data_IF_823931748975
#
_entry.id   IF_823931748975
#
_cell.length_a   1.000
_cell.length_b   1.000
_cell.length_c   1.000
_cell.angle_alpha   90.00
_cell.angle_beta   90.00
_cell.angle_gamma   90.00
#
_symmetry.space_group_name_H-M   'P 1'
#
loop_
_entity.id
_entity.type
_entity.pdbx_description
1 polymer ?
#
# COMPACT_ATOMS: atom_id res chain seq x y z
N UNK A 1 -5.94 -23.39 51.25
CA UNK A 1 -7.46 -23.60 51.98
C UNK A 1 -8.31 -22.97 51.12
N UNK A 2 -9.24 -23.93 51.04
CA UNK A 2 -10.84 -23.55 50.27
C UNK A 2 -10.85 -23.00 48.92
N UNK A 3 -11.11 -24.27 48.09
CA UNK A 3 -12.12 -23.74 46.75
C UNK A 3 -13.65 -23.39 47.32
N UNK A 4 -13.81 -22.58 46.14
CA UNK A 4 -15.28 -22.56 45.75
C UNK A 4 -15.70 -22.43 44.85
N UNK A 5 -16.00 -23.08 44.22
CA UNK A 5 -17.37 -23.36 42.64
C UNK A 5 -18.58 -22.42 42.70
N UNK A 6 -18.89 -22.37 41.59
CA UNK A 6 -20.33 -21.74 41.58
C UNK A 6 -20.59 -22.10 40.12
N UNK A 7 -21.67 -22.96 39.96
CA UNK A 7 -22.27 -23.41 38.73
C UNK A 7 -23.60 -22.75 38.75
N UNK A 8 -23.71 -22.01 37.47
CA UNK A 8 -25.11 -21.52 37.57
C UNK A 8 -25.60 -21.73 35.83
N UNK A 9 -26.12 -22.55 35.70
CA UNK A 9 -27.07 -22.77 34.16
C UNK A 9 -28.33 -22.31 34.87
N UNK A 10 -29.27 -21.83 33.14
CA UNK A 10 -30.50 -21.43 33.11
C UNK A 10 -30.76 -21.17 31.71
N UNK A 11 -30.85 -21.41 30.79
CA UNK A 11 -31.98 -22.41 30.28
C UNK A 11 -32.70 -20.99 29.15
N UNK A 12 -33.10 -21.13 27.88
CA UNK A 12 -34.41 -20.80 26.91
C UNK A 12 -35.24 -20.38 26.93
N UNK A 13 -35.32 -19.32 25.89
CA UNK A 13 -36.95 -19.27 24.96
C UNK A 13 -37.08 -18.94 23.50
N UNK A 14 -37.22 -19.75 22.58
CA UNK A 14 -37.59 -19.71 21.23
C UNK A 14 -38.90 -19.00 21.19
N UNK A 15 -38.79 -18.17 20.48
CA UNK A 15 -40.40 -16.93 19.88
C UNK A 15 -40.13 -17.27 18.81
N UNK A 16 -40.74 -18.28 17.69
CA UNK A 16 -41.34 -18.41 16.51
C UNK A 16 -42.88 -17.48 16.18
N UNK A 17 -42.27 -16.48 15.26
CA UNK A 17 -43.85 -15.94 14.54
C UNK A 17 -44.05 -16.01 13.35
N UNK A 18 -44.35 -16.84 12.49
CA UNK A 18 -45.12 -16.73 11.54
C UNK A 18 -46.82 -15.80 11.48
N UNK A 19 -46.70 -15.00 10.80
CA UNK A 19 -48.02 -14.78 9.97
C UNK A 19 -47.13 -13.48 8.37
N UNK A 20 -48.11 -13.70 6.87
CA UNK A 20 -48.69 -14.60 6.81
C UNK A 20 -49.29 -13.54 5.65
N UNK A 21 -49.77 -14.19 4.19
CA UNK A 21 -49.94 -13.53 2.72
C UNK A 21 -50.76 -12.88 2.90
N UNK A 22 -51.07 -11.54 2.02
CA UNK A 22 -51.82 -11.26 1.15
C UNK A 22 -51.51 -10.89 -0.11
N UNK A 23 -51.88 -11.56 -0.88
CA UNK A 23 -52.02 -11.38 -2.68
C UNK A 23 -52.63 -10.13 -2.91
N UNK A 24 -52.24 -9.35 -3.78
CA UNK A 24 -53.05 -8.79 -4.45
C UNK A 24 -52.70 -8.46 -6.18
N UNK A 25 -52.93 -9.13 -7.09
CA UNK A 25 -52.88 -9.47 -8.91
C UNK A 25 -53.17 -7.38 -9.16
N UNK A 26 -52.57 -7.31 -10.01
CA UNK A 26 -52.71 -6.86 -11.39
C UNK A 26 -51.63 -6.86 -11.87
N UNK A 27 -52.31 -7.10 -13.47
CA UNK A 27 -51.90 -7.65 -14.68
C UNK A 27 -51.62 -6.05 -15.45
N UNK A 28 -50.83 -5.63 -16.33
CA UNK A 28 -50.15 -5.30 -17.44
C UNK A 28 -49.24 -5.54 -18.16
N UNK A 29 -49.16 -6.05 -19.10
CA UNK A 29 -48.89 -6.10 -20.14
C UNK A 29 -46.68 -6.14 -20.54
N UNK A 30 -46.29 -7.15 -20.45
CA UNK A 30 -44.58 -6.50 -21.28
C UNK A 30 -44.62 -5.97 -22.40
N UNK A 31 -43.47 -5.48 -23.03
CA UNK A 31 -42.72 -6.37 -23.95
C UNK A 31 -41.08 -6.51 -23.41
N UNK A 32 -40.70 -7.57 -23.28
CA UNK A 32 -39.49 -8.37 -23.95
C UNK A 32 -38.56 -7.39 -24.33
N UNK A 33 -37.42 -7.59 -23.68
CA UNK A 33 -35.63 -7.74 -24.14
C UNK A 33 -34.92 -8.70 -23.18
N UNK A 34 -34.11 -9.94 -24.08
CA UNK A 34 -33.13 -10.52 -23.50
C UNK A 34 -32.27 -10.04 -22.75
N UNK A 35 -31.76 -10.36 -21.49
CA UNK A 35 -30.32 -10.11 -21.72
C UNK A 35 -29.90 -11.24 -20.54
N UNK A 36 -29.25 -11.65 -20.91
CA UNK A 36 -28.67 -12.98 -20.55
C UNK A 36 -28.26 -12.89 -19.01
N UNK A 37 -28.22 -13.86 -17.95
CA UNK A 37 -27.33 -13.98 -16.97
C UNK A 37 -26.25 -13.62 -17.19
N UNK A 38 -25.07 -13.01 -16.04
CA UNK A 38 -23.72 -13.18 -16.17
C UNK A 38 -23.27 -13.07 -15.07
N UNK A 39 -23.19 -14.27 -14.12
CA UNK A 39 -22.95 -14.52 -12.59
C UNK A 39 -21.39 -13.56 -12.44
N UNK A 40 -21.33 -12.69 -12.04
CA UNK A 40 -20.16 -11.62 -11.52
C UNK A 40 -19.84 -12.47 -10.04
N UNK A 41 -18.82 -13.20 -10.28
CA UNK A 41 -17.50 -13.69 -9.45
C UNK A 41 -17.26 -11.98 -9.09
N UNK A 42 -17.45 -11.58 -7.55
CA UNK A 42 -16.73 -10.79 -6.90
C UNK A 42 -15.32 -11.15 -6.46
N UNK A 43 -14.28 -10.79 -7.63
CA UNK A 43 -12.51 -10.53 -6.89
C UNK A 43 -12.61 -9.34 -6.23
N UNK A 44 -12.34 -10.12 -4.93
CA UNK A 44 -11.88 -8.86 -3.96
C UNK A 44 -10.56 -8.44 -4.95
N UNK A 45 -10.68 -7.55 -5.58
CA UNK A 45 -9.33 -6.91 -5.87
C UNK A 45 -9.04 -5.50 -5.06
N UNK A 46 -7.98 -5.76 -4.03
CA UNK A 46 -7.69 -4.99 -2.98
C UNK A 46 -7.22 -3.77 -3.56
N UNK A 47 -7.79 -2.54 -3.55
CA UNK A 47 -8.18 -1.26 -4.05
C UNK A 47 -6.82 -0.56 -3.71
N UNK A 48 -6.01 -1.23 -4.65
CA UNK A 48 -4.75 0.07 -5.08
C UNK A 48 -5.65 1.28 -5.14
N UNK A 49 -5.17 2.25 -4.66
CA UNK A 49 -6.02 3.87 -5.34
C UNK A 49 -5.63 4.12 -6.76
N UNK A 50 -6.71 4.92 -7.10
CA UNK A 50 -5.74 4.91 -8.57
C UNK A 50 -5.16 6.02 -8.87
N UNK A 51 -3.70 5.93 -8.72
CA UNK A 51 -2.62 6.99 -8.83
C UNK A 51 -2.52 7.31 -10.28
N UNK A 52 -3.33 7.27 -10.85
CA UNK A 52 -2.78 7.53 -12.62
C UNK A 52 -3.58 9.20 -12.64
N UNK A 53 -1.93 9.64 -12.86
CA UNK A 53 -2.11 11.05 -12.94
C UNK A 53 -1.21 11.71 -12.09
N UNK A 54 -0.53 10.94 -10.80
CA UNK A 54 0.15 11.71 -9.97
C UNK A 54 1.41 11.90 -10.77
N UNK A 55 2.46 13.35 -10.17
CA UNK A 55 3.70 13.13 -10.42
C UNK A 55 4.56 12.48 -9.34
N UNK A 56 5.03 11.32 -10.26
CA UNK A 56 5.93 10.19 -8.90
C UNK A 56 7.56 10.87 -8.74
N UNK A 57 7.78 11.87 -9.18
CA UNK A 57 9.32 12.58 -10.06
C UNK A 57 9.60 13.16 -8.54
N UNK A 58 10.81 12.68 -7.69
CA UNK A 58 10.95 13.28 -6.68
C UNK A 58 12.40 14.63 -6.49
N UNK A 59 12.65 15.59 -5.59
CA UNK A 59 13.09 16.48 -5.59
C UNK A 59 14.78 16.10 -5.73
N UNK A 60 15.30 14.91 -5.39
CA UNK A 60 16.28 14.17 -5.06
C UNK A 60 17.17 14.45 -4.19
N UNK A 61 16.52 15.15 -3.29
CA UNK A 61 16.86 15.46 -1.92
C UNK A 61 17.03 14.26 -1.14
N UNK A 62 17.71 13.44 -0.24
CA UNK A 62 17.60 12.60 0.91
C UNK A 62 17.57 12.95 1.96
N UNK A 63 16.60 11.99 3.22
CA UNK A 63 16.60 12.48 4.52
C UNK A 63 18.18 12.82 5.15
N UNK A 64 18.24 13.67 6.08
CA UNK A 64 19.63 13.84 6.70
C UNK A 64 19.47 12.66 7.67
N UNK A 65 21.23 12.29 7.73
CA UNK A 65 21.55 10.64 8.26
C UNK A 65 21.14 9.99 7.64
N UNK A 66 20.64 9.91 6.24
CA UNK A 66 20.67 8.81 5.37
C UNK A 66 22.23 8.17 4.93
N UNK A 67 22.36 6.99 5.22
CA UNK A 67 23.65 6.15 4.50
C UNK A 67 23.60 5.93 3.16
N UNK A 68 24.87 6.37 2.38
CA UNK A 68 25.34 5.48 1.58
C UNK A 68 25.33 4.07 1.25
N UNK A 69 24.86 3.04 0.85
CA UNK A 69 25.69 1.99 0.67
C UNK A 69 26.80 1.67 0.16
N UNK A 70 28.05 1.07 0.53
CA UNK A 70 29.26 0.88 0.06
C UNK A 70 29.25 -0.32 -0.96
N UNK A 71 29.50 -0.42 -1.83
CA UNK A 71 29.28 -1.55 -3.20
C UNK A 71 28.01 -1.71 -3.28
N UNK A 72 27.12 -1.21 -3.25
CA UNK A 72 25.59 -1.89 -4.00
C UNK A 72 25.71 -2.89 -4.62
N UNK A 73 24.75 -3.33 -4.56
CA UNK A 73 24.50 -4.19 -5.64
C UNK A 73 24.10 -4.29 -7.24
N UNK A 74 23.52 -2.62 -7.53
CA UNK A 74 23.42 -2.11 -8.28
C UNK A 74 24.30 -0.50 -7.92
N UNK A 75 25.03 -0.56 -9.59
CA UNK A 75 25.95 0.85 -9.04
C UNK A 75 25.55 1.76 -9.47
N UNK A 76 25.54 2.90 -8.97
CA UNK A 76 25.60 4.58 -9.15
C UNK A 76 25.47 4.55 -10.54
N UNK A 77 24.53 5.23 -11.30
CA UNK A 77 24.69 5.60 -13.20
C UNK A 77 24.31 4.20 -13.87
N UNK A 78 24.48 2.65 -13.41
CA UNK A 78 24.23 2.03 -14.12
C UNK A 78 22.51 1.75 -13.71
N UNK A 79 21.73 0.44 -15.13
CA UNK A 79 21.09 0.56 -15.35
C UNK A 79 20.59 -0.86 -14.45
N UNK A 80 18.98 -1.07 -14.50
CA UNK A 80 18.28 -2.12 -13.76
C UNK A 80 16.52 -2.14 -13.79
N UNK A 81 16.43 -3.44 -14.57
CA UNK A 81 14.94 -3.38 -14.60
C UNK A 81 14.48 -4.09 -13.30
N UNK A 82 13.02 -2.99 -13.47
CA UNK A 82 11.86 -3.05 -12.20
C UNK A 82 11.33 -4.42 -11.89
N UNK A 83 11.15 -5.34 -11.74
CA UNK A 83 11.00 -6.60 -11.97
C UNK A 83 9.35 -6.45 -10.78
N UNK A 84 9.03 -6.01 -9.59
CA UNK A 84 8.11 -5.82 -8.61
C UNK A 84 7.75 -4.37 -8.76
N UNK A 85 6.83 -4.23 -8.80
CA UNK A 85 6.19 -2.74 -8.94
C UNK A 85 4.98 -2.46 -8.26
N UNK A 86 5.13 -1.28 -7.16
CA UNK A 86 3.89 -0.83 -5.97
C UNK A 86 3.58 0.23 -6.76
N UNK A 87 3.60 0.81 -7.93
CA UNK A 87 2.73 1.72 -9.13
C UNK A 87 2.28 0.90 -10.61
N UNK A 88 1.65 1.33 -10.49
CA UNK A 88 1.33 1.34 -12.03
C UNK A 88 2.11 2.08 -13.17
N UNK A 89 2.74 1.15 -14.64
CA UNK A 89 3.53 1.36 -14.76
C UNK A 89 5.15 1.26 -14.92
N UNK A 90 5.09 0.93 -13.39
CA UNK A 90 6.89 0.68 -13.52
C UNK A 90 7.19 -1.00 -13.37
N UNK A 91 6.63 -1.86 -13.63
CA UNK A 91 7.04 -3.34 -14.01
C UNK A 91 7.69 -3.39 -15.29
N UNK A 92 8.58 -3.73 -15.25
CA UNK A 92 9.42 -4.31 -16.54
C UNK A 92 9.65 -2.89 -17.40
N UNK A 93 10.24 -1.57 -16.32
CA UNK A 93 10.61 0.14 -16.77
C UNK A 93 12.34 -0.82 -16.69
N UNK A 94 13.09 -0.01 -17.51
CA UNK A 94 14.68 0.03 -17.59
C UNK A 94 14.80 1.69 -16.64
N UNK A 95 15.42 0.85 -15.43
CA UNK A 95 15.68 1.96 -14.86
C UNK A 95 17.39 2.74 -14.66
N UNK A 96 17.48 3.63 -14.21
CA UNK A 96 18.92 4.43 -13.64
C UNK A 96 19.42 4.79 -12.79
N UNK A 97 19.95 3.59 -11.85
CA UNK A 97 20.03 4.11 -10.53
C UNK A 97 20.68 5.34 -10.01
N UNK A 98 20.22 6.50 -9.22
CA UNK A 98 20.48 7.79 -9.06
C UNK A 98 20.96 7.76 -7.47
N UNK A 99 20.86 6.82 -6.23
CA UNK A 99 21.19 6.64 -5.25
C UNK A 99 21.16 5.26 -4.77
N UNK A 100 21.88 4.69 -4.11
CA UNK A 100 21.84 3.62 -3.37
C UNK A 100 22.12 3.86 -1.77
N UNK A 101 21.02 2.91 -0.76
CA UNK A 101 21.40 4.11 0.45
C UNK A 101 20.95 2.41 1.43
N UNK A 102 21.30 2.43 2.92
CA UNK A 102 21.13 1.44 3.55
C UNK A 102 19.94 1.62 4.51
N UNK A 103 19.33 1.17 4.90
CA UNK A 103 18.26 1.82 5.55
C UNK A 103 17.25 0.71 5.96
N UNK A 104 16.23 0.68 6.93
CA UNK A 104 14.87 0.26 7.29
C UNK A 104 14.09 0.64 6.51
N UNK A 105 13.37 0.00 5.12
CA UNK A 105 11.89 0.30 4.45
C UNK A 105 11.20 -0.24 5.54
N UNK A 106 9.85 0.27 5.51
CA UNK A 106 8.61 0.42 5.87
C UNK A 106 6.94 0.44 4.91
N UNK A 107 6.68 -0.70 4.66
CA UNK A 107 5.63 -0.81 4.32
C UNK A 107 4.24 0.04 5.08
N UNK A 108 3.28 0.93 4.94
CA UNK A 108 2.22 1.90 6.17
C UNK A 108 1.32 1.97 5.11
N UNK A 109 0.17 2.20 6.43
CA UNK A 109 -1.38 2.27 6.26
C UNK A 109 -1.45 3.45 6.49
N UNK A 110 -2.35 4.80 6.26
CA UNK A 110 -2.61 5.91 6.90
C UNK A 110 -3.36 6.64 6.23
N UNK A 111 -4.24 7.32 7.14
CA UNK A 111 -5.10 8.55 6.85
C UNK A 111 -4.68 9.87 6.29
N UNK A 112 -5.13 10.26 4.71
CA UNK A 112 -4.26 11.26 4.81
C UNK A 112 -4.44 12.17 5.29
N UNK A 113 -3.44 13.57 5.64
CA UNK A 113 -3.62 14.83 6.32
C UNK A 113 -4.98 15.93 5.20
N UNK A 114 -4.78 15.87 4.22
CA UNK A 114 -5.65 16.36 3.64
C UNK A 114 -7.20 16.35 3.59
N UNK A 115 -7.32 14.80 4.21
CA UNK A 115 -8.83 14.04 4.13
C UNK A 115 -9.37 13.48 3.02
N UNK A 116 -7.72 12.95 2.51
CA UNK A 116 -8.14 11.94 1.40
C UNK A 116 -9.13 10.43 1.81
N UNK A 117 -9.35 9.66 0.71
CA UNK A 117 -9.42 7.99 0.57
C UNK A 117 -8.31 7.64 1.62
N UNK A 118 -8.39 6.50 3.07
CA UNK A 118 -7.42 5.74 3.41
C UNK A 118 -6.19 5.16 2.41
N UNK A 119 -5.41 5.57 2.67
CA UNK A 119 -4.10 4.84 1.80
C UNK A 119 -3.51 3.42 2.52
N UNK A 120 -3.62 2.15 1.93
CA UNK A 120 -3.17 1.31 2.77
C UNK A 120 -1.73 0.49 1.95
N UNK A 121 -1.37 -0.14 3.00
CA UNK A 121 0.08 -0.87 2.17
C UNK A 121 1.02 -0.07 1.16
N UNK A 122 1.03 1.39 1.32
CA UNK A 122 1.41 2.19 0.19
C UNK A 122 3.48 1.97 0.72
N UNK A 123 3.86 1.19 -0.06
CA UNK A 123 5.45 1.03 -0.15
C UNK A 123 6.37 2.51 -1.05
N UNK A 124 7.32 3.15 -0.69
CA UNK A 124 7.96 2.50 0.71
C UNK A 124 8.07 3.91 1.19
N UNK A 125 8.44 3.59 2.43
CA UNK A 125 8.77 4.84 3.25
C UNK A 125 10.17 4.09 4.19
N UNK A 126 10.73 5.19 4.50
CA UNK A 126 12.50 4.71 4.96
C UNK A 126 12.87 5.13 6.37
N UNK A 127 13.37 4.62 7.04
CA UNK A 127 13.32 4.86 8.68
C UNK A 127 13.76 6.64 8.92
N UNK A 128 14.59 7.29 8.10
CA UNK A 128 14.70 8.61 8.52
C UNK A 128 13.50 9.65 7.81
N UNK A 129 12.87 8.74 7.14
CA UNK A 129 11.73 9.41 6.75
C UNK A 129 9.89 9.53 7.64
N UNK A 130 10.78 8.93 8.96
CA UNK A 130 9.38 9.25 10.34
C UNK A 130 10.33 9.75 10.95
N UNK A 131 9.43 10.58 11.55
CA UNK A 131 9.44 12.08 12.40
C UNK A 131 9.90 11.69 14.04
N UNK A 132 10.99 12.52 13.80
CA UNK A 132 11.90 12.40 15.57
C UNK A 132 12.31 10.81 15.38
N UNK A 133 12.60 9.84 14.60
CA UNK A 133 13.54 8.66 14.67
C UNK A 133 14.12 8.19 15.54
N UNK A 134 13.92 7.08 16.25
CA UNK A 134 14.78 6.88 17.05
C UNK A 134 15.78 5.91 16.39
N UNK A 135 16.73 4.95 17.35
CA UNK A 135 17.63 4.66 16.57
C UNK A 135 17.66 2.95 16.51
N UNK A 136 16.44 2.42 17.20
CA UNK A 136 15.87 1.29 16.48
C UNK A 136 14.64 1.13 15.91
N UNK A 137 14.95 0.31 14.28
CA UNK A 137 14.06 0.30 13.48
C UNK A 137 12.64 0.04 14.29
N UNK A 138 11.01 0.54 13.97
CA UNK A 138 10.10 -0.01 14.47
C UNK A 138 9.59 -1.30 13.82
N UNK A 139 8.40 -1.63 14.81
CA UNK A 139 7.72 -3.01 14.54
C UNK A 139 6.45 -2.49 13.78
N UNK A 140 6.10 -3.96 13.22
CA UNK A 140 4.56 -3.96 12.29
C UNK A 140 3.69 -3.83 13.41
N UNK A 141 2.86 -3.02 13.30
CA UNK A 141 1.66 -2.79 14.37
C UNK A 141 2.01 -0.98 15.57
N UNK A 142 3.10 -1.00 15.01
CA UNK A 142 3.88 0.49 15.63
C UNK A 142 3.16 1.97 15.03
N UNK A 143 2.38 3.08 15.45
CA UNK A 143 2.10 4.05 15.01
C UNK A 143 3.38 5.03 14.96
N UNK A 144 3.20 5.81 13.87
CA UNK A 144 4.44 7.01 13.26
C UNK A 144 3.96 7.73 13.00
N UNK A 145 4.58 9.45 12.77
CA UNK A 145 4.43 10.52 12.14
C UNK A 145 5.11 10.40 10.86
N UNK A 146 4.59 10.83 9.84
CA UNK A 146 5.51 10.32 8.18
C UNK A 146 6.08 12.16 8.12
N UNK A 147 7.24 11.65 7.81
CA UNK A 147 8.17 13.20 7.28
C UNK A 147 8.56 12.76 5.85
N UNK A 148 7.53 12.44 4.85
CA UNK A 148 7.76 12.23 3.90
C UNK A 148 6.66 13.14 3.21
N UNK A 149 6.60 13.55 2.25
CA UNK A 149 6.06 14.02 0.83
C UNK A 149 6.06 13.02 -0.33
N UNK A 150 5.97 12.03 -0.65
CA UNK A 150 6.29 10.77 -1.84
C UNK A 150 4.74 11.37 -2.17
N UNK A 151 3.63 11.15 -1.38
CA UNK A 151 2.36 11.53 -2.44
C UNK A 151 1.41 12.83 -1.31
N UNK A 152 0.21 13.17 -1.82
CA UNK A 152 -0.15 14.10 -1.88
C UNK A 152 -1.25 13.95 -0.04
N UNK A 153 -1.21 14.68 0.94
CA UNK A 153 -1.83 14.10 2.09
C UNK A 153 -0.58 13.36 2.83
N UNK A 154 0.08 13.20 2.58
CA UNK A 154 1.20 12.10 3.32
C UNK A 154 1.99 12.91 4.43
N UNK A 155 2.84 13.85 4.15
CA UNK A 155 3.24 14.94 5.21
C UNK A 155 2.39 15.15 6.48
N UNK A 156 3.25 14.70 7.83
CA UNK A 156 2.47 14.61 8.80
C UNK A 156 1.14 13.73 9.16
N UNK A 157 1.34 12.75 8.26
CA UNK A 157 0.45 11.73 8.56
C UNK A 157 0.44 10.90 9.61
N UNK A 158 -0.26 10.41 10.58
CA UNK A 158 0.13 9.12 11.38
C UNK A 158 -0.38 8.07 10.62
N UNK A 159 0.90 6.81 10.65
CA UNK A 159 0.65 5.64 10.17
C UNK A 159 1.06 4.70 10.88
N UNK A 160 0.09 3.71 10.59
CA UNK A 160 0.46 2.31 11.10
C UNK A 160 1.56 1.47 10.33
N UNK A 161 2.51 1.05 10.85
CA UNK A 161 3.76 0.10 9.90
C UNK A 161 3.04 -1.24 9.30
N UNK A 162 3.00 -1.55 8.72
CA UNK A 162 2.59 -2.60 8.46
C UNK A 162 3.51 -3.55 7.82
N UNK A 163 4.96 -3.97 7.27
CA UNK A 163 5.92 -4.13 7.05
C UNK A 163 7.28 -3.67 7.44
N UNK A 164 8.06 -4.37 7.98
CA UNK A 164 9.72 -3.63 8.40
C UNK A 164 10.93 -4.49 7.71
N UNK A 165 11.46 -4.25 6.95
CA UNK A 165 13.12 -4.95 5.84
C UNK A 165 14.03 -4.21 6.56
N UNK A 166 14.85 -4.11 6.39
CA UNK A 166 16.43 -4.01 6.39
C UNK A 166 16.82 -4.02 5.41
N UNK A 167 17.02 -3.42 4.12
CA UNK A 167 17.68 -3.63 3.40
C UNK A 167 18.36 -2.08 2.29
N UNK A 168 18.79 -2.70 1.28
CA UNK A 168 19.50 -1.70 0.46
C UNK A 168 17.93 -0.96 -0.61
N UNK A 169 18.13 0.70 -0.76
CA UNK A 169 16.91 1.01 -1.38
C UNK A 169 17.94 1.63 -2.36
N UNK A 170 16.87 2.07 -3.35
CA UNK A 170 17.74 3.09 -4.78
C UNK A 170 16.46 4.34 -4.85
N UNK A 171 17.13 5.21 -4.97
CA UNK A 171 16.56 6.12 -6.20
C UNK A 171 16.96 6.09 -7.82
N UNK A 172 15.67 6.18 -8.15
CA UNK A 172 16.03 6.35 -9.07
C UNK A 172 15.25 7.07 -10.53
N UNK A 173 15.71 6.72 -11.70
CA UNK A 173 15.36 7.72 -12.98
C UNK A 173 14.70 6.09 -14.11
N UNK A 174 13.15 6.32 -14.46
CA UNK A 174 12.47 5.60 -15.09
C UNK A 174 11.47 5.82 -16.15
N UNK A 175 11.14 5.35 -16.88
CA UNK A 175 9.90 5.80 -17.98
C UNK A 175 9.01 4.89 -17.47
N UNK A 176 7.63 5.38 -17.70
CA UNK A 176 6.47 4.49 -17.16
C UNK A 176 6.48 3.70 -18.09
N UNK A 177 6.38 2.63 -18.31
CA UNK A 177 5.59 1.58 -19.18
C UNK A 177 4.55 1.63 -19.93
N UNK A 178 3.91 2.42 -19.31
CA UNK A 178 2.14 2.28 -19.93
C UNK A 178 1.74 3.92 -20.57
N UNK A 179 2.70 4.56 -19.56
CA UNK A 179 2.33 6.37 -20.75
C UNK A 179 3.68 7.12 -21.01
N UNK A 180 4.53 6.21 -20.96
CA UNK A 180 5.89 6.91 -21.62
C UNK A 180 6.61 8.03 -20.79
N UNK A 181 5.43 8.58 -19.59
CA UNK A 181 6.12 9.33 -18.80
C UNK A 181 7.23 9.24 -17.82
N UNK A 182 8.41 9.99 -18.24
CA UNK A 182 9.51 10.25 -17.18
C UNK A 182 9.34 10.65 -16.24
N UNK A 183 9.88 9.87 -15.12
CA UNK A 183 9.73 9.69 -13.97
C UNK A 183 11.45 10.28 -13.40
N UNK A 184 11.62 11.32 -12.24
CA UNK A 184 12.99 11.48 -12.03
C UNK A 184 13.13 11.34 -10.42
N UNK A 185 14.14 10.93 -10.02
CA UNK A 185 14.20 10.94 -8.25
C UNK A 185 13.33 10.08 -7.70
N UNK A 186 12.81 9.09 -8.31
CA UNK A 186 11.58 7.88 -7.85
C UNK A 186 12.28 7.61 -6.14
N UNK A 187 11.85 7.42 -5.07
CA UNK A 187 11.60 6.95 -3.93
C UNK A 187 10.71 6.53 -3.59
N UNK A 188 11.02 5.22 -3.10
CA UNK A 188 11.80 4.56 -3.10
C UNK A 188 11.70 2.85 -3.70
N UNK A 189 13.10 2.11 -4.27
CA UNK A 189 12.62 1.02 -4.95
C UNK A 189 13.79 -0.03 -3.80
N UNK A 190 13.53 -1.03 -3.53
CA UNK A 190 14.10 -1.91 -2.93
C UNK A 190 15.30 -3.15 -3.56
N UNK A 191 16.13 -3.67 -3.29
CA UNK A 191 17.06 -4.00 -4.17
C UNK A 191 16.35 -5.44 -4.40
N UNK A 192 15.12 -5.94 -4.25
CA UNK A 192 14.15 -6.95 -4.56
C UNK A 192 13.32 -6.49 -5.77
N UNK A 193 13.18 -5.65 -5.75
CA UNK A 193 12.46 -5.19 -6.72
C UNK A 193 12.87 -4.78 -8.32
N UNK A 194 14.48 -5.11 -7.83
CA UNK A 194 15.11 -4.55 -9.27
C UNK A 194 15.77 -6.26 -9.69
N UNK A 195 16.08 -6.17 -11.03
CA UNK A 195 16.95 -7.30 -11.31
C UNK A 195 18.56 -6.63 -12.81
N UNK A 196 19.32 -7.71 -12.45
CA UNK A 196 20.06 -6.59 -13.61
C UNK A 196 19.58 -7.57 -14.92
N UNK A 197 20.05 -6.47 -16.14
CA UNK A 197 19.71 -6.96 -17.31
C UNK A 197 20.70 -7.96 -17.84
N UNK A 198 19.90 -8.83 -18.73
CA UNK A 198 20.19 -10.14 -19.12
C UNK A 198 20.77 -9.91 -19.97
#
# INVERSE_FOLDING_TARGET
MKKRKLLGALTMAAAIILSGCAAVENEVEAPNNNQANNAEEESHDGGHGDHSGMDMSGSGEVPEGLKEKENPTFEVGSTATITDAHMPGMEGAEATIVGAYETTVYSISYDPTDGGDRVEDHKWIIHEEVKDAHEEPYQVGDEVEVDADHMEGMQGATATIDSAEETTVYMVDFTLTDSGKEVTNHKWVTESELSKEE
#
